data_IF_573611841852
#
_entry.id   IF_573611841852
#
_cell.length_a   1.000
_cell.length_b   1.000
_cell.length_c   1.000
_cell.angle_alpha   90.00
_cell.angle_beta   90.00
_cell.angle_gamma   90.00
#
_symmetry.space_group_name_H-M   'P 1'
#
loop_
_entity.id
_entity.type
_entity.pdbx_description
1 polymer ?
#
# COMPACT_ATOMS: atom_id res chain seq x y z
N UNK A 1 16.15 -8.39 10.53
CA UNK A 1 14.92 -8.76 11.04
C UNK A 1 14.06 -8.04 9.91
N UNK A 2 13.06 -8.89 9.37
CA UNK A 2 11.88 -8.34 8.60
C UNK A 2 10.80 -7.71 9.19
N UNK A 3 10.51 -6.86 9.41
CA UNK A 3 9.50 -6.22 10.03
C UNK A 3 8.39 -6.16 9.39
N UNK A 4 7.60 -7.44 9.51
CA UNK A 4 6.14 -7.68 8.53
C UNK A 4 5.01 -6.12 9.24
N UNK A 5 4.18 -6.01 8.31
CA UNK A 5 3.08 -5.43 8.82
C UNK A 5 2.32 -5.99 9.76
N UNK A 6 2.18 -5.00 10.98
CA UNK A 6 1.61 -5.59 11.95
C UNK A 6 0.09 -5.24 12.01
N UNK A 7 -0.54 -5.85 10.99
CA UNK A 7 -1.75 -6.13 10.65
C UNK A 7 -2.99 -7.24 11.60
N UNK A 8 -2.07 -7.79 13.27
CA UNK A 8 -2.81 -8.16 14.00
C UNK A 8 -3.20 -7.30 14.62
N UNK A 9 -2.89 -5.96 15.02
CA UNK A 9 -2.93 -4.99 15.69
C UNK A 9 -4.73 -4.72 15.41
N UNK A 10 -4.45 -3.93 14.31
CA UNK A 10 -6.13 -3.77 13.80
C UNK A 10 -6.88 -4.75 13.78
N UNK A 11 -6.51 -5.92 12.92
CA UNK A 11 -7.32 -6.97 13.28
C UNK A 11 -8.11 -7.34 14.61
N UNK A 12 -7.36 -7.38 15.64
CA UNK A 12 -7.92 -7.61 16.82
C UNK A 12 -9.30 -6.45 17.24
N UNK A 13 -9.60 -5.51 16.69
CA UNK A 13 -10.54 -4.67 16.88
C UNK A 13 -11.51 -5.01 15.81
N UNK A 14 -11.35 -6.50 15.37
CA UNK A 14 -12.97 -7.33 14.60
C UNK A 14 -13.18 -8.33 15.59
N UNK A 15 -13.96 -8.46 16.25
CA UNK A 15 -14.06 -10.05 17.02
C UNK A 15 -14.21 -11.15 16.93
N UNK A 16 -14.81 -11.04 15.46
CA UNK A 16 -15.67 -11.88 14.93
C UNK A 16 -14.13 -12.38 13.42
N UNK A 17 -14.48 -13.35 13.04
CA UNK A 17 -14.32 -13.88 11.47
C UNK A 17 -14.82 -12.90 10.12
N UNK A 18 -16.24 -13.10 10.47
CA UNK A 18 -17.05 -12.52 9.07
C UNK A 18 -16.24 -10.80 8.95
N UNK A 19 -16.31 -9.65 9.85
CA UNK A 19 -16.01 -8.52 10.58
C UNK A 19 -14.40 -8.54 10.24
N UNK A 20 -13.64 -9.18 10.57
CA UNK A 20 -12.20 -9.46 9.94
C UNK A 20 -11.82 -10.02 8.40
N UNK A 21 -12.63 -10.56 8.08
CA UNK A 21 -12.64 -11.16 6.48
C UNK A 21 -13.53 -10.06 5.63
N UNK A 22 -14.27 -9.09 5.65
CA UNK A 22 -14.53 -8.15 5.41
C UNK A 22 -13.60 -6.94 5.67
N UNK A 23 -13.63 -6.84 6.15
CA UNK A 23 -12.04 -5.74 6.29
C UNK A 23 -11.16 -5.80 5.68
N UNK A 24 -10.33 -7.00 5.73
CA UNK A 24 -9.27 -7.62 5.13
C UNK A 24 -9.49 -7.33 3.18
N UNK A 25 -11.00 -7.88 2.72
CA UNK A 25 -11.42 -7.94 1.79
C UNK A 25 -11.22 -6.00 1.39
N UNK A 26 -11.96 -5.17 2.10
CA UNK A 26 -12.09 -3.66 2.01
C UNK A 26 -10.52 -3.41 1.45
N UNK A 27 -9.62 -3.62 2.35
CA UNK A 27 -8.22 -2.99 2.73
C UNK A 27 -7.18 -3.64 1.41
N UNK A 28 -7.92 -4.82 1.16
CA UNK A 28 -6.94 -5.87 -0.27
C UNK A 28 -7.18 -4.91 -1.39
N UNK A 29 -8.76 -4.33 -1.88
CA UNK A 29 -9.32 -3.73 -2.82
C UNK A 29 -8.91 -2.32 -3.03
N UNK A 30 -8.83 -1.80 -1.89
CA UNK A 30 -7.82 0.03 -1.29
C UNK A 30 -6.34 -0.21 -2.01
N UNK A 31 -5.47 -1.53 -1.62
CA UNK A 31 -4.44 -1.43 -2.33
C UNK A 31 -4.19 -1.52 -3.31
N UNK A 32 -4.81 -2.32 -4.25
CA UNK A 32 -4.93 -2.40 -5.46
C UNK A 32 -5.30 -1.80 -6.03
N UNK A 33 -6.52 -0.74 -6.12
CA UNK A 33 -7.00 0.50 -6.44
C UNK A 33 -5.52 1.94 -6.46
N UNK A 34 -5.18 1.57 -5.36
CA UNK A 34 -3.75 2.33 -4.73
C UNK A 34 -2.41 2.59 -6.28
N UNK A 35 -2.37 1.07 -5.81
CA UNK A 35 -1.39 0.52 -7.40
C UNK A 35 -1.49 0.60 -8.50
N UNK A 36 -3.14 0.40 -8.67
CA UNK A 36 -3.07 0.55 -10.32
C UNK A 36 -3.16 2.38 -10.72
N UNK A 37 -3.76 2.85 -9.59
CA UNK A 37 -4.00 4.73 -9.75
C UNK A 37 -2.52 5.05 -9.38
N UNK A 38 -1.45 4.59 -9.00
CA UNK A 38 0.05 5.03 -8.99
C UNK A 38 0.24 4.88 -9.87
N UNK A 39 0.38 3.55 -10.90
CA UNK A 39 0.98 3.49 -12.01
C UNK A 39 0.58 3.86 -13.02
N UNK A 40 -0.93 4.27 -13.23
CA UNK A 40 -1.45 4.85 -14.37
C UNK A 40 -1.12 6.31 -14.64
N UNK A 41 -1.41 7.01 -13.03
CA UNK A 41 -0.62 8.59 -13.82
C UNK A 41 0.88 8.83 -13.73
N UNK A 42 1.78 7.96 -13.19
CA UNK A 42 3.25 7.59 -13.20
C UNK A 42 3.29 7.44 -14.74
N UNK A 43 2.99 6.45 -15.59
CA UNK A 43 3.27 5.93 -16.80
C UNK A 43 2.22 7.49 -17.91
N UNK A 44 0.84 8.11 -17.63
CA UNK A 44 0.60 9.06 -17.72
C UNK A 44 1.27 10.46 -18.04
N UNK A 45 2.38 10.05 -17.15
CA UNK A 45 2.99 11.49 -16.89
C UNK A 45 2.29 12.56 -15.82
N UNK A 46 1.37 12.27 -15.44
CA UNK A 46 0.78 13.13 -14.33
C UNK A 46 1.56 13.20 -12.90
N UNK A 47 2.32 13.66 -12.51
CA UNK A 47 3.29 13.84 -11.99
C UNK A 47 2.34 14.77 -10.37
N UNK A 48 1.04 15.39 -10.43
CA UNK A 48 0.16 15.62 -9.54
C UNK A 48 -0.97 15.03 -9.12
N UNK A 49 -1.65 13.69 -10.06
CA UNK A 49 -2.42 12.33 -9.16
C UNK A 49 -1.17 11.52 -9.27
N UNK A 50 -0.21 11.39 -9.47
CA UNK A 50 0.65 10.18 -8.73
C UNK A 50 0.98 10.63 -7.81
N UNK A 51 1.46 12.01 -7.28
CA UNK A 51 1.30 12.21 -5.55
C UNK A 51 0.51 12.13 -4.65
N UNK A 52 -0.76 12.46 -5.32
CA UNK A 52 -1.97 12.53 -4.39
C UNK A 52 -2.06 10.68 -4.16
N UNK A 53 -1.98 10.28 -5.39
CA UNK A 53 -2.37 8.57 -4.75
C UNK A 53 -1.03 7.91 -4.15
N UNK A 54 -0.34 8.28 -4.07
CA UNK A 54 0.84 7.93 -3.54
C UNK A 54 0.74 8.15 -2.40
N UNK A 55 0.16 9.65 -1.78
CA UNK A 55 -0.19 9.70 -0.25
C UNK A 55 -1.58 9.22 0.22
N UNK A 56 -2.51 8.45 -0.86
CA UNK A 56 -3.17 8.23 -0.15
C UNK A 56 -2.76 6.67 0.22
N UNK A 57 -2.28 6.12 -0.79
CA UNK A 57 -1.14 4.38 -0.50
C UNK A 57 -0.64 4.36 0.62
N UNK A 58 0.18 5.66 1.54
CA UNK A 58 0.91 6.06 2.46
C UNK A 58 0.11 6.24 3.35
N UNK A 59 -1.17 6.35 3.34
CA UNK A 59 -2.56 6.32 4.56
C UNK A 59 -2.92 4.61 4.63
N UNK A 60 -3.21 4.29 3.30
CA UNK A 60 -3.01 2.89 3.44
C UNK A 60 -2.56 2.16 4.59
N UNK A 61 -1.14 2.29 3.75
CA UNK A 61 0.09 1.47 4.31
C UNK A 61 0.30 2.32 6.32
N UNK A 62 -0.05 3.09 6.14
CA UNK A 62 0.01 3.63 8.01
C UNK A 62 -1.10 3.14 8.85
N UNK A 63 -2.40 2.56 8.25
CA UNK A 63 -3.54 2.37 8.43
C UNK A 63 -3.40 0.97 9.21
N UNK A 64 -2.89 0.13 8.03
CA UNK A 64 -2.98 -1.22 7.82
C UNK A 64 -1.75 -1.94 8.96
N UNK A 65 -0.87 -1.15 9.62
CA UNK A 65 0.46 -1.43 10.27
C UNK A 65 0.98 -0.62 9.54
N UNK A 66 2.29 0.18 10.39
CA UNK A 66 3.64 0.88 9.83
C UNK A 66 4.48 -0.18 9.82
N UNK A 67 4.78 -0.69 8.01
CA UNK A 67 5.69 -0.80 7.72
C UNK A 67 7.14 0.60 7.39
N UNK A 68 7.87 0.43 7.88
CA UNK A 68 8.52 1.11 7.86
C UNK A 68 9.69 1.85 6.55
N UNK A 69 10.15 0.46 5.79
CA UNK A 69 10.12 0.17 4.51
C UNK A 69 9.24 0.77 3.09
N UNK A 70 8.40 -0.05 3.53
CA UNK A 70 7.16 0.53 2.52
C UNK A 70 6.74 2.39 2.81
N UNK A 71 7.16 3.12 4.01
CA UNK A 71 6.61 4.32 4.39
C UNK A 71 7.72 5.29 3.53
N UNK A 72 9.12 4.98 3.67
CA UNK A 72 10.37 5.30 3.35
C UNK A 72 10.43 5.25 1.58
N UNK A 73 10.03 4.23 0.95
CA UNK A 73 9.85 4.18 -0.50
C UNK A 73 8.66 4.97 -1.11
N UNK A 74 7.45 5.07 -0.34
CA UNK A 74 6.79 5.89 -0.53
C UNK A 74 6.61 7.86 -0.13
N UNK A 75 7.43 7.49 0.52
CA UNK A 75 8.09 9.19 0.66
C UNK A 75 9.06 9.73 -0.46
N UNK A 76 10.27 9.04 -0.90
CA UNK A 76 11.03 8.76 -1.97
C UNK A 76 10.04 9.27 -3.22
N UNK A 77 9.09 8.43 -3.24
CA UNK A 77 8.47 8.33 -4.78
C UNK A 77 7.77 9.85 -4.57
N UNK A 78 7.19 9.57 -3.17
CA UNK A 78 6.25 11.51 -3.01
C UNK A 78 7.38 12.55 -3.50
N UNK A 79 8.55 12.64 -3.13
CA UNK A 79 9.54 13.59 -3.28
C UNK A 79 10.08 13.51 -4.65
N UNK A 80 10.54 12.25 -5.15
CA UNK A 80 10.77 12.74 -6.80
C UNK A 80 9.68 13.34 -7.40
N UNK A 81 8.63 12.71 -7.47
CA UNK A 81 7.17 13.28 -7.64
C UNK A 81 6.90 15.00 -7.40
N UNK A 82 7.14 15.29 -6.59
CA UNK A 82 6.99 16.96 -6.28
C UNK A 82 8.36 17.37 -7.11
N UNK A 83 9.28 17.09 -7.22
CA UNK A 83 10.34 17.25 -7.95
C UNK A 83 10.12 17.60 -9.56
N UNK A 84 8.88 17.05 -9.92
CA UNK A 84 8.82 16.64 -11.62
C UNK A 84 10.20 16.11 -12.27
N UNK A 85 10.73 15.20 -11.67
CA UNK A 85 12.04 14.98 -11.94
C UNK A 85 11.60 13.44 -12.74
N UNK A 86 12.06 13.40 -14.20
CA UNK A 86 11.77 11.68 -14.78
C UNK A 86 12.46 10.61 -14.24
N UNK A 87 14.13 10.76 -13.92
CA UNK A 87 15.06 9.98 -13.59
C UNK A 87 14.96 9.76 -12.17
N UNK A 88 14.44 10.13 -11.43
CA UNK A 88 14.22 10.10 -9.70
C UNK A 88 12.85 9.70 -9.28
N UNK A 89 12.00 9.80 -10.38
CA UNK A 89 10.55 9.04 -10.51
C UNK A 89 10.81 7.51 -11.21
N UNK A 90 11.50 7.23 -11.78
CA UNK A 90 11.98 5.80 -12.23
C UNK A 90 12.43 5.34 -11.09
N UNK A 91 13.67 5.65 -10.79
CA UNK A 91 14.01 5.02 -9.43
C UNK A 91 13.12 4.92 -8.55
N UNK A 92 12.14 5.99 -8.01
CA UNK A 92 11.86 5.69 -6.42
C UNK A 92 10.33 5.07 -7.07
N UNK A 93 10.25 4.35 -7.97
CA UNK A 93 8.79 4.09 -8.29
C UNK A 93 8.68 2.62 -7.92
N UNK A 94 9.97 2.24 -8.59
CA UNK A 94 10.00 0.24 -8.63
C UNK A 94 9.84 0.06 -7.12
N UNK A 95 10.85 0.32 -5.87
CA UNK A 95 10.73 -0.16 -4.76
C UNK A 95 9.56 0.42 -3.81
N UNK A 96 8.39 1.52 -4.04
CA UNK A 96 7.49 1.76 -3.97
C UNK A 96 6.51 0.78 -4.27
N UNK A 97 6.75 0.34 -5.29
CA UNK A 97 5.44 -0.53 -6.06
C UNK A 97 5.61 -2.07 -5.22
N UNK A 98 6.75 -2.32 -5.36
CA UNK A 98 7.14 -3.66 -4.65
C UNK A 98 6.49 -3.41 -3.20
N UNK A 99 6.57 -2.62 -2.20
CA UNK A 99 5.80 -2.38 -1.03
C UNK A 99 4.74 -2.47 -1.38
N UNK A 100 4.16 -2.12 -1.99
CA UNK A 100 2.67 -1.93 -1.83
C UNK A 100 2.08 -3.61 -2.48
N UNK A 101 2.76 -3.82 -3.31
CA UNK A 101 2.59 -5.09 -3.83
C UNK A 101 3.16 -6.40 -2.44
N UNK A 102 3.57 -6.22 -1.62
CA UNK A 102 3.66 -6.86 -0.40
C UNK A 102 2.67 -6.67 0.67
N UNK A 103 2.67 -5.71 0.41
CA UNK A 103 1.16 -5.44 1.38
C UNK A 103 -0.05 -6.27 0.80
N UNK A 104 -0.18 -6.17 -0.63
CA UNK A 104 -1.13 -7.25 -1.22
C UNK A 104 -1.17 -8.45 -0.66
N UNK A 105 0.15 -8.83 -0.85
CA UNK A 105 0.37 -10.66 -0.38
C UNK A 105 0.48 -10.83 0.53
N UNK A 106 0.05 -9.77 1.87
CA UNK A 106 0.30 -9.79 3.20
C UNK A 106 -1.57 -10.13 3.66
N UNK A 107 -1.91 -9.21 2.91
CA UNK A 107 -4.06 -8.96 2.71
C UNK A 107 -4.12 -10.66 2.34
N UNK A 108 -3.53 -10.99 1.15
CA UNK A 108 -4.37 -12.13 0.73
C UNK A 108 -4.08 -13.32 1.80
N UNK A 109 -2.94 -13.49 2.30
CA UNK A 109 -2.27 -14.26 3.49
C UNK A 109 -2.85 -14.24 4.62
N UNK A 110 -3.60 -13.05 4.98
CA UNK A 110 -4.63 -13.13 6.16
C UNK A 110 -5.83 -13.09 5.91
N UNK A 111 -6.52 -13.19 4.86
CA UNK A 111 -7.32 -13.64 4.28
C UNK A 111 -7.46 -14.69 4.39
N UNK A 112 -6.69 -15.30 3.68
CA UNK A 112 -6.84 -17.19 3.49
C UNK A 112 -6.53 -18.00 4.79
N UNK A 113 -6.08 -16.97 6.09
CA UNK A 113 -6.01 -17.34 6.88
C UNK A 113 -7.48 -17.59 8.11
N UNK A 114 -8.55 -16.66 7.51
CA UNK A 114 -9.71 -16.87 8.03
C UNK A 114 -10.79 -18.36 7.47
N UNK A 115 -11.13 -19.35 8.19
CA UNK A 115 -11.40 -19.94 7.91
C UNK A 115 -13.05 -19.78 7.01
N UNK A 116 -13.19 -20.26 5.78
CA UNK A 116 -14.63 -19.78 5.19
C UNK A 116 -15.91 -20.45 6.23
N UNK A 117 -17.01 -19.41 6.50
CA UNK A 117 -17.91 -20.08 6.91
C UNK A 117 -19.05 -21.23 6.15
#
# INVERSE_FOLDING_TARGET
MKRMLNLSTVLALYPDAAGRRAFLELSLAQARADLAAIRQAVAAGDYVEARQQTHRAKGTVSFLGTDPDAMRHLDALTAALRAADPARIALAHAPAEASLQQLEAELLRQLAAIPAA
#
